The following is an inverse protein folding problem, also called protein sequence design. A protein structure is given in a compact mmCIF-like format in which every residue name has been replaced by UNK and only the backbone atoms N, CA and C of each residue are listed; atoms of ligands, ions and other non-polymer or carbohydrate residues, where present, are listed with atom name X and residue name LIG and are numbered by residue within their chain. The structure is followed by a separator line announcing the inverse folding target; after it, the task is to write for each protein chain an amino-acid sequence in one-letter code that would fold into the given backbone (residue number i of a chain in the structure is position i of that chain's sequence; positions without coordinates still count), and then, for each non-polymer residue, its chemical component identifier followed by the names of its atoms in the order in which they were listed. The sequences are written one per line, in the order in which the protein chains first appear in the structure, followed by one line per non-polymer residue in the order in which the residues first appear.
data_IF_144019492235
#
_entry.id   IF_144019492235
#
_cell.length_a   1.000
_cell.length_b   1.000
_cell.length_c   1.000
_cell.angle_alpha   90.00
_cell.angle_beta   90.00
_cell.angle_gamma   90.00
#
_symmetry.space_group_name_H-M   'P 1'
#
loop_
_entity.id
_entity.type
_entity.pdbx_description
1 polymer ?
#
# COMPACT_ATOMS: atom_id res chain seq x y z
N UNK A 1 -0.90 -26.34 -6.52
CA UNK A 1 -0.22 -26.69 -5.04
C UNK A 1 -0.54 -25.63 -3.73
N UNK A 2 -1.27 -26.24 -2.97
CA UNK A 2 -1.70 -25.37 -1.59
C UNK A 2 -0.89 -24.18 -0.97
N UNK A 3 -0.82 -23.39 -0.92
CA UNK A 3 -0.26 -22.51 -0.29
C UNK A 3 -0.76 -22.56 1.27
N UNK A 4 -0.20 -23.03 2.57
CA UNK A 4 -0.54 -23.09 3.67
C UNK A 4 0.60 -22.28 4.87
N UNK A 5 1.91 -22.20 4.54
CA UNK A 5 3.01 -21.60 5.75
C UNK A 5 3.23 -20.54 4.85
N UNK A 6 2.91 -19.00 5.79
CA UNK A 6 3.27 -17.88 4.95
C UNK A 6 4.26 -17.11 5.83
N UNK A 7 5.09 -16.60 5.35
CA UNK A 7 5.67 -15.75 6.66
C UNK A 7 5.73 -14.43 6.08
N UNK A 8 5.72 -13.18 7.08
CA UNK A 8 5.48 -12.05 6.17
C UNK A 8 6.42 -11.10 6.95
N UNK A 9 7.00 -10.51 6.61
CA UNK A 9 8.54 -9.65 6.33
C UNK A 9 7.78 -7.99 6.37
N UNK A 10 8.09 -7.35 7.67
CA UNK A 10 7.38 -6.17 7.76
C UNK A 10 5.98 -6.01 8.92
N UNK A 11 5.87 -7.17 9.62
CA UNK A 11 4.55 -7.14 9.84
C UNK A 11 3.97 -6.08 11.14
N UNK A 12 4.95 -5.39 11.54
CA UNK A 12 5.00 -4.40 12.44
C UNK A 12 4.35 -2.80 11.78
N UNK A 13 4.72 -3.07 10.56
CA UNK A 13 4.16 -1.48 9.83
C UNK A 13 2.82 -1.73 9.71
N UNK A 14 2.56 -0.47 9.09
CA UNK A 14 0.86 -0.25 8.87
C UNK A 14 0.54 -0.98 8.23
N UNK A 15 0.71 -1.18 6.82
CA UNK A 15 -0.12 -2.41 5.86
C UNK A 15 0.23 -3.88 6.54
N UNK A 16 1.87 -3.91 6.77
CA UNK A 16 2.33 -5.30 7.16
C UNK A 16 0.93 -5.56 8.33
N UNK A 17 0.72 -5.07 9.48
CA UNK A 17 0.03 -5.63 10.75
C UNK A 17 -1.24 -5.45 9.74
N UNK A 18 -1.83 -5.34 8.74
CA UNK A 18 -3.12 -5.12 8.40
C UNK A 18 -3.33 -6.96 7.37
N UNK A 19 -2.43 -6.60 6.29
CA UNK A 19 -1.41 -8.03 6.15
C UNK A 19 -1.94 -9.12 7.03
N UNK A 20 -1.24 -8.91 8.14
CA UNK A 20 -0.92 -9.96 9.11
C UNK A 20 -2.20 -10.10 10.04
N UNK A 21 -3.62 -9.17 9.98
CA UNK A 21 -4.63 -9.38 10.89
C UNK A 21 -5.19 -10.13 9.05
N UNK A 22 -5.67 -9.83 8.26
CA UNK A 22 -5.94 -10.69 6.63
C UNK A 22 -5.90 -12.17 7.03
N UNK A 23 -4.09 -12.12 6.95
CA UNK A 23 -3.99 -13.99 6.98
C UNK A 23 -4.51 -14.12 8.03
N UNK A 24 -4.66 -13.75 9.46
CA UNK A 24 -5.40 -14.61 10.60
C UNK A 24 -6.76 -14.55 10.65
N UNK A 25 -7.04 -14.06 10.02
CA UNK A 25 -8.18 -14.42 9.49
C UNK A 25 -8.89 -15.12 8.71
N UNK A 26 -8.12 -15.76 7.84
CA UNK A 26 -7.77 -17.29 7.13
C UNK A 26 -7.10 -18.03 7.43
N UNK A 27 -7.48 -17.71 8.85
CA UNK A 27 -6.47 -19.22 10.08
C UNK A 27 -6.37 -20.62 9.79
N UNK A 28 -7.68 -20.80 9.04
CA UNK A 28 -8.45 -22.18 8.82
C UNK A 28 -7.79 -22.70 7.32
N UNK A 29 -6.75 -21.60 6.52
CA UNK A 29 -6.52 -21.86 5.46
C UNK A 29 -5.02 -21.57 5.65
N UNK A 30 -4.13 -20.70 6.35
CA UNK A 30 -2.92 -20.20 6.40
C UNK A 30 -2.21 -20.39 7.77
N UNK A 31 -1.01 -20.88 8.21
CA UNK A 31 -0.01 -21.08 9.54
C UNK A 31 0.79 -19.92 9.22
N UNK A 32 0.36 -18.42 9.63
CA UNK A 32 1.22 -17.38 9.99
C UNK A 32 2.53 -17.38 10.45
N UNK A 33 3.68 -17.05 10.02
CA UNK A 33 5.04 -16.51 10.97
C UNK A 33 5.29 -15.02 10.66
N UNK A 34 6.11 -14.32 11.13
CA UNK A 34 6.88 -12.65 10.68
C UNK A 34 8.29 -12.98 10.85
N UNK A 35 8.71 -11.74 10.29
CA UNK A 35 10.13 -12.16 10.18
C UNK A 35 10.46 -10.43 10.42
N UNK A 36 11.51 -10.03 11.38
CA UNK A 36 11.69 -9.08 11.41
C UNK A 36 13.12 -8.71 11.63
N UNK A 37 13.72 -7.51 11.83
CA UNK A 37 14.73 -7.50 12.02
C UNK A 37 15.24 -7.50 13.27
N UNK A 38 16.63 -8.03 13.65
CA UNK A 38 17.30 -8.09 15.55
C UNK A 38 16.71 -7.07 16.14
N UNK A 39 17.05 -5.63 15.59
CA UNK A 39 17.32 -4.05 16.24
C UNK A 39 15.76 -3.89 16.26
N UNK A 40 14.55 -4.79 15.79
CA UNK A 40 13.15 -4.12 16.11
C UNK A 40 12.52 -4.73 17.29
N UNK A 41 11.77 -3.45 18.06
CA UNK A 41 10.90 -4.16 19.20
C UNK A 41 9.68 -4.76 18.82
N UNK A 42 9.41 -5.12 17.43
CA UNK A 42 8.25 -5.35 16.95
C UNK A 42 7.92 -6.57 18.32
N UNK A 43 6.40 -6.84 18.60
CA UNK A 43 6.17 -7.73 19.34
C UNK A 43 4.70 -8.35 18.55
N UNK A 44 4.68 -9.63 17.90
CA UNK A 44 3.91 -10.14 17.77
C UNK A 44 2.35 -10.50 18.09
N UNK A 45 1.51 -10.52 17.73
CA UNK A 45 0.11 -11.37 18.78
C UNK A 45 0.70 -13.03 18.82
N UNK A 46 -0.47 -13.09 20.21
CA UNK A 46 -0.21 -14.66 20.92
C UNK A 46 -0.29 -15.43 19.66
N UNK A 47 0.42 -16.40 20.28
CA UNK A 47 0.89 -17.26 18.92
C UNK A 47 1.57 -17.45 17.14
N UNK A 48 1.73 -16.41 17.27
CA UNK A 48 2.59 -16.21 15.94
C UNK A 48 4.04 -16.20 16.16
N UNK A 49 4.97 -17.03 15.54
CA UNK A 49 6.50 -17.63 15.46
C UNK A 49 6.88 -16.58 14.97
N UNK A 50 7.68 -15.54 15.48
CA UNK A 50 8.76 -14.58 15.32
C UNK A 50 10.02 -14.90 15.11
N UNK A 51 10.46 -14.82 13.99
CA UNK A 51 11.93 -14.82 13.47
C UNK A 51 12.52 -13.51 13.26
N UNK A 52 13.74 -13.84 13.87
CA UNK A 52 14.36 -12.34 14.17
C UNK A 52 15.93 -12.65 13.18
N UNK A 53 16.39 -11.66 12.62
CA UNK A 53 17.27 -11.81 11.61
C UNK A 53 18.02 -10.34 11.06
N UNK A 54 19.15 -10.59 10.76
CA UNK A 54 20.70 -9.30 10.58
C UNK A 54 20.48 -9.34 9.26
N UNK A 55 19.19 -9.74 8.46
CA UNK A 55 19.49 -9.92 6.72
C UNK A 55 20.48 -10.67 6.26
N UNK A 56 21.38 -11.49 6.68
CA UNK A 56 21.77 -12.23 6.11
C UNK A 56 21.90 -13.53 5.30
N UNK A 57 21.92 -13.75 4.43
CA UNK A 57 21.71 -15.07 3.56
C UNK A 57 21.35 -15.89 4.25
N UNK A 58 22.38 -16.67 4.81
CA UNK A 58 22.07 -17.84 5.89
C UNK A 58 21.17 -17.52 6.62
N UNK A 59 20.74 -16.36 7.35
CA UNK A 59 19.38 -16.64 8.42
C UNK A 59 18.07 -16.74 7.73
N UNK A 60 18.30 -15.51 6.83
CA UNK A 60 17.19 -15.63 6.06
C UNK A 60 16.83 -16.74 5.38
N UNK A 61 17.48 -17.71 4.66
CA UNK A 61 17.24 -19.63 4.19
C UNK A 61 16.94 -19.63 5.40
N UNK A 62 17.59 -19.48 6.13
CA UNK A 62 17.00 -20.74 7.78
C UNK A 62 15.63 -20.29 8.55
N UNK A 63 14.84 -18.57 8.01
CA UNK A 63 14.14 -18.39 8.38
C UNK A 63 12.60 -18.95 7.50
N UNK A 64 13.27 -19.30 6.16
CA UNK A 64 12.07 -19.80 5.06
C UNK A 64 11.92 -20.61 4.74
N UNK A 65 13.02 -21.43 5.65
CA UNK A 65 12.70 -22.76 5.54
C UNK A 65 11.30 -23.79 5.79
N UNK A 66 10.74 -24.64 5.11
CA UNK A 66 9.65 -25.43 5.16
C UNK A 66 8.37 -23.92 4.76
N UNK A 67 8.45 -22.63 4.53
CA UNK A 67 7.67 -21.66 4.17
C UNK A 67 7.04 -21.63 2.67
N UNK A 68 6.09 -21.58 2.50
CA UNK A 68 5.42 -21.85 0.81
C UNK A 68 5.34 -20.42 0.16
N UNK A 69 4.89 -19.44 0.97
CA UNK A 69 4.80 -18.17 0.91
C UNK A 69 5.73 -17.28 1.47
N UNK A 70 6.69 -16.10 0.91
CA UNK A 70 6.90 -14.77 1.59
C UNK A 70 6.40 -13.80 1.45
N UNK A 71 5.61 -13.11 1.87
CA UNK A 71 4.85 -11.87 1.60
C UNK A 71 6.03 -10.45 2.30
N UNK A 72 6.31 -9.39 1.83
CA UNK A 72 6.91 -8.21 1.64
C UNK A 72 6.47 -7.22 2.12
N UNK A 73 6.58 -6.46 3.32
CA UNK A 73 5.50 -5.10 3.65
C UNK A 73 7.00 -4.36 4.12
N UNK A 74 7.79 -4.52 3.79
CA UNK A 74 9.04 -3.78 3.84
C UNK A 74 8.87 -2.26 3.27
N UNK A 75 9.99 -1.46 4.12
CA UNK A 75 9.50 -0.04 3.78
C UNK A 75 9.90 0.68 2.51
N UNK A 76 9.84 1.27 1.87
CA UNK A 76 10.35 1.91 0.17
C UNK A 76 11.55 2.08 0.67
N UNK A 77 11.73 3.18 1.13
CA UNK A 77 13.53 3.00 1.70
C UNK A 77 14.74 1.64 1.32
N UNK A 78 14.12 0.49 2.01
CA UNK A 78 14.58 -0.63 1.80
C UNK A 78 14.28 -1.53 0.15
N UNK A 79 13.65 -1.24 -0.31
CA UNK A 79 12.69 -1.65 -1.45
C UNK A 79 13.82 -2.59 -2.34
N UNK A 80 15.28 -2.28 -2.31
CA UNK A 80 16.34 -2.82 -3.52
C UNK A 80 16.82 -4.41 -2.10
N UNK A 81 16.41 -4.26 -0.89
CA UNK A 81 16.76 -5.40 0.21
C UNK A 81 15.67 -6.71 -0.45
N UNK A 82 14.78 -6.50 -0.91
CA UNK A 82 14.06 -7.63 -1.34
C UNK A 82 14.86 -8.32 -2.34
N UNK A 83 15.86 -8.00 -2.99
CA UNK A 83 16.50 -8.81 -3.86
C UNK A 83 17.46 -10.17 -3.10
N UNK A 84 17.68 -10.18 -1.52
CA UNK A 84 18.29 -10.64 -0.78
C UNK A 84 17.33 -11.29 0.11
N UNK A 85 15.63 -10.93 0.08
CA UNK A 85 15.12 -12.00 0.34
C UNK A 85 14.63 -13.22 -0.97
N UNK A 86 14.30 -12.37 -1.60
CA UNK A 86 14.03 -13.31 -2.93
C UNK A 86 14.99 -14.75 -3.22
N UNK A 87 16.35 -14.06 -3.26
CA UNK A 87 17.33 -14.99 -3.28
C UNK A 87 17.46 -15.89 -2.04
N UNK A 88 16.93 -15.55 -0.84
CA UNK A 88 17.00 -16.75 0.00
C UNK A 88 15.76 -17.50 0.06
N UNK A 89 14.44 -16.85 -0.85
CA UNK A 89 13.45 -17.82 -0.88
C UNK A 89 13.41 -18.97 -1.85
N UNK A 90 14.30 -18.21 -3.04
CA UNK A 90 14.23 -19.39 -3.73
C UNK A 90 15.42 -20.34 -3.56
N UNK A 91 16.48 -20.34 -2.51
CA UNK A 91 17.54 -21.21 -1.92
C UNK A 91 16.52 -21.81 -0.59
N UNK A 92 15.65 -21.60 0.14
CA UNK A 92 14.60 -22.23 0.97
C UNK A 92 13.54 -23.15 0.28
N UNK A 93 13.55 -22.68 -1.14
CA UNK A 93 12.50 -23.86 -2.20
C UNK A 93 11.07 -22.79 -1.74
N UNK A 94 10.77 -21.71 -1.11
CA UNK A 94 9.82 -20.97 -1.61
C UNK A 94 9.10 -20.87 -2.61
N UNK A 95 7.58 -20.90 -3.16
CA UNK A 95 6.71 -21.42 -4.27
C UNK A 95 6.08 -19.96 -4.74
N UNK A 96 6.03 -18.79 -3.53
CA UNK A 96 5.93 -17.61 -4.11
C UNK A 96 5.79 -16.12 -3.26
N UNK A 97 6.37 -15.64 -3.80
CA UNK A 97 6.77 -14.03 -3.00
C UNK A 97 5.78 -13.01 -3.58
N UNK A 98 5.01 -12.37 -2.79
CA UNK A 98 4.20 -10.96 -2.55
C UNK A 98 5.94 -9.98 -2.45
N UNK A 99 5.98 -9.13 -3.42
CA UNK A 99 6.62 -8.09 -3.34
C UNK A 99 6.27 -7.13 -2.60
N UNK A 100 7.07 -6.14 -2.40
CA UNK A 100 6.12 -4.61 -1.45
C UNK A 100 6.35 -3.53 -2.51
N UNK A 101 5.21 -3.67 -3.31
CA UNK A 101 4.77 -3.30 -4.75
C UNK A 101 3.71 -2.14 -4.16
N UNK A 102 2.67 -2.65 -3.40
CA UNK A 102 2.18 -1.88 -2.90
C UNK A 102 1.61 -0.39 -3.44
N UNK A 103 1.13 0.20 -4.09
CA UNK A 103 0.81 1.74 -4.84
C UNK A 103 0.69 1.80 -5.81
N UNK A 104 1.09 2.40 -6.90
CA UNK A 104 1.18 2.63 -8.10
C UNK A 104 1.98 1.80 -9.15
N UNK A 105 1.36 1.65 -10.65
CA UNK A 105 1.88 0.84 -11.35
C UNK A 105 3.74 1.03 -11.86
N UNK A 106 4.92 0.33 -11.59
CA UNK A 106 6.12 0.76 -11.98
C UNK A 106 6.78 0.31 -13.22
N UNK A 107 6.22 -0.22 -14.03
CA UNK A 107 5.91 -0.26 -15.03
C UNK A 107 5.63 0.84 -16.29
N UNK A 108 4.58 1.75 -15.50
CA UNK A 108 4.26 2.99 -16.33
C UNK A 108 5.13 4.10 -16.63
N UNK A 109 6.05 4.42 -17.48
CA UNK A 109 7.13 5.34 -17.90
C UNK A 109 6.71 6.81 -17.34
N UNK A 110 5.19 7.25 -17.90
CA UNK A 110 4.96 8.44 -17.14
C UNK A 110 4.81 8.49 -15.55
N UNK A 111 4.89 7.96 -15.07
CA UNK A 111 4.66 7.29 -13.70
C UNK A 111 5.91 7.49 -12.73
N UNK A 112 6.96 6.48 -13.93
CA UNK A 112 7.99 6.14 -13.73
C UNK A 112 9.30 7.92 -13.58
N UNK A 113 8.76 8.40 -14.74
CA UNK A 113 9.37 10.08 -15.21
C UNK A 113 8.81 10.76 -13.88
N UNK A 114 7.25 10.97 -13.33
CA UNK A 114 7.06 11.59 -12.20
C UNK A 114 7.96 11.78 -10.86
N UNK A 115 7.36 10.24 -10.30
CA UNK A 115 8.41 9.32 -9.15
C UNK A 115 9.70 8.28 -9.68
N UNK A 116 10.45 9.00 -9.67
CA UNK A 116 11.90 8.24 -9.78
C UNK A 116 12.00 6.80 -8.90
N UNK A 117 11.62 7.53 -7.60
CA UNK A 117 11.71 6.22 -7.10
C UNK A 117 10.91 4.73 -7.02
N UNK A 118 9.97 4.94 -8.16
CA UNK A 118 9.33 3.28 -8.64
C UNK A 118 10.61 2.87 -9.48
N UNK A 119 11.68 3.21 -9.94
CA UNK A 119 12.39 2.35 -10.45
C UNK A 119 13.30 1.56 -9.34
N UNK A 120 12.96 1.39 -8.21
CA UNK A 120 13.44 0.35 -7.70
C UNK A 120 12.57 -0.51 -7.66
N UNK A 121 11.16 -0.53 -7.56
CA UNK A 121 10.02 -1.26 -7.73
C UNK A 121 10.15 -1.75 -8.76
N UNK A 122 10.09 -1.07 -9.95
CA UNK A 122 10.69 -1.72 -11.14
C UNK A 122 11.44 -2.47 -11.45
N UNK A 123 12.38 -2.47 -10.72
CA UNK A 123 14.14 -3.21 -10.55
C UNK A 123 13.71 -4.68 -9.74
N UNK A 124 12.73 -4.58 -8.54
CA UNK A 124 12.83 -5.92 -8.20
C UNK A 124 11.46 -6.72 -9.06
N UNK A 125 10.41 -5.95 -9.71
CA UNK A 125 9.47 -6.91 -10.59
C UNK A 125 9.83 -7.28 -11.73
N UNK A 126 11.56 -7.22 -12.29
CA UNK A 126 11.72 -7.45 -13.23
C UNK A 126 12.82 -8.45 -12.97
N UNK A 127 13.59 -8.25 -11.58
CA UNK A 127 14.41 -9.41 -10.34
C UNK A 127 13.64 -10.57 -10.43
N UNK A 128 12.31 -10.49 -10.42
CA UNK A 128 11.05 -11.73 -10.42
C UNK A 128 10.77 -12.28 -11.32
N UNK A 129 10.76 -11.23 -12.68
CA UNK A 129 10.42 -12.02 -14.13
C UNK A 129 11.62 -12.60 -14.39
N UNK A 130 12.63 -12.60 -13.82
CA UNK A 130 13.89 -12.97 -14.86
C UNK A 130 13.94 -14.47 -13.89
N UNK A 131 13.47 -15.02 -12.80
CA UNK A 131 13.42 -15.98 -12.04
C UNK A 131 12.43 -17.27 -11.99
N UNK A 132 10.77 -16.71 -12.96
CA UNK A 132 9.74 -16.65 -12.89
C UNK A 132 9.97 -18.81 -12.86
N UNK A 133 10.87 -19.34 -13.25
CA UNK A 133 11.22 -20.88 -13.59
C UNK A 133 11.75 -21.23 -11.77
N UNK A 134 11.85 -20.74 -11.09
CA UNK A 134 12.35 -20.69 -9.40
C UNK A 134 11.44 -20.56 -8.36
N UNK A 135 10.68 -19.48 -9.02
CA UNK A 135 9.63 -18.85 -8.02
C UNK A 135 8.89 -18.13 -8.58
N UNK A 136 7.29 -18.46 -8.03
CA UNK A 136 6.12 -17.37 -8.79
C UNK A 136 6.57 -16.18 -7.56
N UNK A 137 5.14 -15.14 -8.48
CA UNK A 137 5.13 -13.76 -7.50
C UNK A 137 4.12 -13.64 -7.80
N UNK A 138 3.49 -12.40 -7.02
CA UNK A 138 2.42 -11.64 -7.19
C UNK A 138 2.59 -10.27 -6.68
N UNK A 139 2.72 -9.20 -7.76
CA UNK A 139 2.25 -7.80 -7.88
C UNK A 139 1.09 -7.52 -6.90
N UNK A 140 0.79 -6.72 -6.21
CA UNK A 140 0.04 -5.80 -5.84
C UNK A 140 -0.39 -4.49 -6.39
N UNK A 141 -0.80 -3.93 -7.19
CA UNK A 141 -1.24 -2.66 -7.55
C UNK A 141 -2.50 -1.91 -7.06
N UNK A 142 -2.32 -0.94 -6.10
CA UNK A 142 -3.81 -0.25 -5.54
C UNK A 142 -3.90 1.26 -4.97
N UNK A 143 -3.33 1.98 -6.16
CA UNK A 143 -2.94 3.28 -5.98
C UNK A 143 -2.57 3.69 -4.43
N UNK A 144 -3.11 4.76 -4.38
CA UNK A 144 -2.72 5.33 -2.51
C UNK A 144 -3.67 4.20 -2.23
N UNK A 145 -3.20 4.64 -0.53
CA UNK A 145 -3.78 4.02 0.64
C UNK A 145 -5.18 5.00 1.18
N UNK A 146 -6.12 4.81 0.96
CA UNK A 146 -7.08 5.93 1.28
C UNK A 146 -7.54 6.16 2.52
N UNK A 147 -8.03 5.01 3.03
CA UNK A 147 -8.04 5.91 4.53
C UNK A 147 -6.95 6.07 5.04
N UNK A 148 -6.11 5.34 5.58
CA UNK A 148 -4.41 6.00 5.69
C UNK A 148 -4.13 7.06 5.24
N UNK A 149 -4.41 7.69 3.77
CA UNK A 149 -4.03 8.95 3.67
C UNK A 149 -4.68 9.80 4.01
N UNK A 150 -5.93 9.65 3.99
CA UNK A 150 -6.84 10.86 4.53
C UNK A 150 -7.09 11.21 6.07
N UNK A 151 -6.16 9.96 6.58
CA UNK A 151 -5.70 9.97 8.12
C UNK A 151 -4.92 11.36 8.46
N UNK A 152 -4.14 11.69 7.14
CA UNK A 152 -2.42 12.18 6.97
C UNK A 152 -2.63 13.29 6.19
N UNK A 153 -3.73 13.72 6.08
CA UNK A 153 -4.10 14.57 4.98
C UNK A 153 -3.07 14.76 3.90
N UNK A 154 -2.56 13.57 3.02
CA UNK A 154 -1.96 13.23 2.01
C UNK A 154 -2.38 13.58 0.94
N UNK A 155 -4.25 13.68 0.95
CA UNK A 155 -4.86 14.38 -0.38
C UNK A 155 -5.49 15.64 -0.37
N UNK A 156 -4.87 16.63 0.47
CA UNK A 156 -4.86 17.92 0.69
C UNK A 156 -6.21 18.44 1.45
N UNK A 157 -6.62 17.57 2.73
CA UNK A 157 -8.04 17.73 3.38
C UNK A 157 -7.81 17.62 4.92
N UNK A 158 -7.13 18.61 5.59
CA UNK A 158 -7.27 18.93 6.83
C UNK A 158 -8.55 19.05 7.44
N UNK A 159 -8.67 17.82 8.15
CA UNK A 159 -10.50 17.60 8.83
C UNK A 159 -10.78 18.21 9.93
N UNK A 160 -9.42 18.14 10.52
CA UNK A 160 -9.27 18.67 11.95
C UNK A 160 -10.06 20.41 11.85
N UNK A 161 -9.23 20.94 11.46
CA UNK A 161 -9.24 22.15 10.38
C UNK A 161 -10.09 22.56 9.59
N UNK A 162 -11.44 21.50 9.14
CA UNK A 162 -12.15 21.94 7.79
C UNK A 162 -11.53 22.86 6.69
N UNK A 163 -10.59 22.21 6.27
CA UNK A 163 -9.34 22.96 4.74
C UNK A 163 -9.24 21.72 4.02
N UNK A 164 -9.81 22.19 2.99
CA UNK A 164 -9.54 21.50 1.47
C UNK A 164 -8.53 22.22 0.80
N UNK A 165 -7.22 21.82 0.47
CA UNK A 165 -6.59 22.11 -0.72
C UNK A 165 -6.80 21.64 -1.69
N UNK A 166 -7.11 22.24 -2.85
CA UNK A 166 -7.79 21.56 -3.93
C UNK A 166 -6.56 22.08 -5.04
N UNK A 167 -6.43 21.23 -5.51
CA UNK A 167 -4.62 21.02 -7.04
C UNK A 167 -5.76 21.46 -8.39
N UNK A 168 -4.93 22.77 -9.11
CA UNK A 168 -5.49 23.74 -9.96
C UNK A 168 -4.31 23.60 -10.84
N UNK A 169 -4.53 23.61 -12.43
CA UNK A 169 -5.69 24.41 -12.70
C UNK A 169 -6.33 22.62 -13.42
N UNK A 170 -7.33 22.46 -12.65
CA UNK A 170 -8.43 21.36 -12.86
C UNK A 170 -8.56 19.90 -12.48
N UNK A 171 -6.83 19.67 -11.99
CA UNK A 171 -6.44 18.74 -11.03
C UNK A 171 -7.33 17.66 -10.31
N UNK A 172 -7.66 18.71 -9.50
CA UNK A 172 -8.63 18.33 -8.35
C UNK A 172 -9.96 17.41 -9.04
N UNK A 173 -10.28 17.50 -10.92
CA UNK A 173 -11.17 16.45 -11.20
C UNK A 173 -10.96 15.68 -12.04
N UNK A 174 -9.45 15.42 -11.90
CA UNK A 174 -9.07 13.77 -12.56
C UNK A 174 -9.25 13.20 -11.61
N UNK A 175 -9.90 11.82 -11.84
CA UNK A 175 -10.06 10.39 -10.99
C UNK A 175 -9.09 9.62 -11.58
N UNK A 176 -8.76 9.37 -9.72
CA UNK A 176 -7.29 8.14 -9.78
C UNK A 176 -8.16 6.70 -8.50
N UNK A 177 -7.67 6.05 -8.82
CA UNK A 177 -7.97 4.78 -8.29
C UNK A 177 -7.31 4.67 -6.58
N UNK A 178 -8.13 4.28 -5.94
CA UNK A 178 -7.27 4.07 -4.17
C UNK A 178 -8.28 3.09 -3.42
N UNK A 179 -7.33 2.38 -2.83
CA UNK A 179 -7.67 1.52 -1.82
C UNK A 179 -7.40 1.01 -0.49
N UNK A 180 -8.56 0.85 0.70
CA UNK A 180 -8.49 1.31 2.16
C UNK A 180 -7.46 -0.12 2.05
N UNK A 181 -6.55 0.78 3.31
CA UNK A 181 -5.81 -0.74 3.54
C UNK A 181 -6.19 -1.92 4.21
N UNK A 182 -7.29 -2.04 4.54
CA UNK A 182 -8.07 -3.67 4.67
C UNK A 182 -8.53 -4.23 3.68
N UNK A 183 -8.75 -3.33 2.36
CA UNK A 183 -9.00 -4.39 1.51
C UNK A 183 -7.91 -4.65 0.71
N UNK A 184 -6.65 -3.88 0.74
CA UNK A 184 -5.00 -3.98 0.37
C UNK A 184 -4.96 -5.32 1.16
N UNK A 185 -4.76 -5.40 2.54
CA UNK A 185 -4.53 -7.03 3.01
C UNK A 185 -5.71 -7.80 2.88
N UNK A 186 -6.72 -7.80 2.62
CA UNK A 186 -7.74 -8.46 2.25
C UNK A 186 -7.31 -9.62 0.56
N UNK A 187 -6.84 -8.50 -0.12
CA UNK A 187 -6.49 -8.62 -1.52
C UNK A 187 -5.14 -10.01 -1.72
N UNK A 188 -4.10 -9.45 -0.27
CA UNK A 188 -3.10 -10.23 -0.20
C UNK A 188 -3.12 -12.23 0.09
N UNK A 189 -4.42 -11.96 1.59
CA UNK A 189 -4.64 -13.19 2.03
C UNK A 189 -5.06 -14.18 0.33
N UNK A 190 -6.30 -12.95 -0.18
CA UNK A 190 -6.73 -14.10 -1.43
C UNK A 190 -5.79 -14.16 -2.18
N UNK A 191 -4.99 -13.76 -2.70
CA UNK A 191 -3.71 -14.13 -3.93
C UNK A 191 -3.21 -15.13 -3.73
N UNK A 192 -2.81 -15.71 -2.29
CA UNK A 192 -2.43 -16.74 -1.80
C UNK A 192 -3.00 -18.10 -1.34
N UNK A 193 -4.71 -18.04 -1.75
CA UNK A 193 -5.34 -18.94 -1.74
C UNK A 193 -5.40 -19.58 -2.73
N UNK A 194 -5.51 -21.55 -3.07
CA UNK A 194 -5.40 -22.17 -3.94
C UNK A 194 -6.61 -21.95 -5.17
N UNK A 195 -7.51 -21.57 -4.54
CA UNK A 195 -8.77 -21.16 -6.02
C UNK A 195 -8.09 -20.10 -6.58
N UNK A 196 -7.30 -19.20 -6.90
CA UNK A 196 -6.82 -17.88 -7.43
C UNK A 196 -5.65 -18.11 -8.43
N UNK A 197 -4.50 -19.21 -7.66
CA UNK A 197 -3.04 -19.61 -7.30
C UNK A 197 -2.75 -19.75 -9.27
N UNK A 198 -3.63 -20.02 -9.91
CA UNK A 198 -3.41 -19.78 -11.63
C UNK A 198 -3.72 -18.25 -12.30
N UNK A 199 -4.38 -17.48 -11.74
CA UNK A 199 -5.04 -16.30 -12.07
C UNK A 199 -4.16 -15.40 -11.33
N UNK A 200 -3.48 -15.43 -10.27
CA UNK A 200 -2.57 -14.57 -9.57
C UNK A 200 -1.12 -14.66 -9.88
N UNK A 201 -0.86 -16.00 -10.87
CA UNK A 201 0.70 -16.35 -10.81
C UNK A 201 1.57 -15.46 -11.95
N UNK A 202 2.39 -14.85 -11.75
CA UNK A 202 3.60 -14.18 -12.20
C UNK A 202 2.49 -12.86 -12.54
N UNK A 203 1.97 -11.93 -12.29
CA UNK A 203 1.08 -11.00 -12.67
C UNK A 203 1.02 -10.22 -11.39
N UNK A 204 1.08 -8.97 -11.96
CA UNK A 204 0.93 -7.86 -11.27
C UNK A 204 -1.25 -7.79 -11.38
N UNK A 205 -1.56 -7.36 -10.31
CA UNK A 205 -3.07 -7.20 -9.69
C UNK A 205 -3.18 -5.97 -9.42
N UNK A 206 -4.30 -5.16 -10.22
CA UNK A 206 -4.54 -4.03 -10.32
C UNK A 206 -5.91 -4.19 -9.11
N UNK A 207 -6.10 -3.39 -7.89
CA UNK A 207 -6.95 -3.56 -7.06
C UNK A 207 -7.55 -2.14 -6.59
N UNK A 208 -8.52 -1.98 -6.55
CA UNK A 208 -9.43 -0.35 -5.87
C UNK A 208 -10.18 -0.82 -4.91
N UNK A 209 -10.51 0.18 -4.00
CA UNK A 209 -12.16 0.40 -3.02
C UNK A 209 -12.45 1.33 -4.14
N UNK A 210 -11.99 2.45 -4.78
CA UNK A 210 -12.72 3.49 -5.02
C UNK A 210 -11.68 4.14 -6.30
N UNK A 211 -12.56 4.65 -7.04
CA UNK A 211 -12.44 5.55 -8.54
C UNK A 211 -12.83 6.81 -8.29
N UNK A 212 -12.31 7.72 -7.57
CA UNK A 212 -12.50 9.27 -7.55
C UNK A 212 -11.99 10.16 -7.46
N UNK A 213 -12.23 11.29 -7.56
CA UNK A 213 -11.56 12.92 -7.82
C UNK A 213 -11.35 13.22 -6.14
N UNK A 214 -10.78 14.75 -6.52
CA UNK A 214 -10.71 15.66 -4.87
C UNK A 214 -12.22 15.87 -4.54
N UNK A 215 -12.92 16.24 -5.63
CA UNK A 215 -13.84 17.29 -5.61
C UNK A 215 -14.78 15.84 -4.68
N UNK A 216 -14.81 14.78 -5.45
CA UNK A 216 -15.94 13.95 -5.38
C UNK A 216 -15.70 13.73 -3.21
N UNK A 217 -14.37 13.28 -3.14
CA UNK A 217 -13.21 13.01 -1.95
C UNK A 217 -14.11 14.65 -0.73
N UNK A 218 -14.33 15.64 -1.39
CA UNK A 218 -14.23 16.48 -0.69
C UNK A 218 -15.70 16.58 0.00
N UNK A 219 -16.52 16.37 -1.06
CA UNK A 219 -17.93 16.35 -0.98
C UNK A 219 -18.73 15.18 -0.39
N UNK A 220 -18.10 14.16 0.12
CA UNK A 220 -18.23 13.12 0.61
C UNK A 220 -17.87 13.54 2.22
N UNK A 221 -16.20 14.13 2.47
CA UNK A 221 -16.47 14.77 3.60
C UNK A 221 -17.45 15.91 4.21
N UNK A 222 -17.61 16.75 3.26
CA UNK A 222 -18.84 17.91 3.93
C UNK A 222 -19.76 17.12 4.07
N UNK A 223 -20.48 16.31 3.32
CA UNK A 223 -21.36 15.27 4.13
C UNK A 223 -21.41 14.65 5.57
N UNK A 224 -20.33 14.11 5.32
CA UNK A 224 -19.83 13.43 6.76
C UNK A 224 -19.70 14.05 8.14
N UNK A 225 -19.47 15.45 7.63
CA UNK A 225 -18.86 16.77 8.87
C UNK A 225 -19.94 17.51 9.49
N UNK A 226 -21.22 17.68 8.38
CA UNK A 226 -22.24 18.38 8.01
C UNK A 226 -21.78 19.92 7.89
N UNK A 227 -20.38 20.34 7.69
CA UNK A 227 -19.71 21.35 7.50
C UNK A 227 -19.31 21.80 6.28
N UNK A 228 -19.52 23.16 5.95
CA UNK A 228 -19.00 23.90 5.07
C UNK A 228 -17.34 23.97 5.01
N UNK A 229 -16.06 23.85 4.03
CA UNK A 229 -15.27 23.61 4.06
C UNK A 229 -14.43 24.57 3.30
N UNK A 230 -13.38 25.52 4.05
CA UNK A 230 -12.34 26.25 3.29
C UNK A 230 -11.60 25.74 2.12
N UNK A 231 -11.89 26.68 1.42
CA UNK A 231 -11.33 25.78 -0.12
C UNK A 231 -9.74 27.02 -0.34
N UNK A 232 -8.82 26.19 -0.40
CA UNK A 232 -7.35 26.90 -0.63
C UNK A 232 -7.33 26.03 -2.25
N UNK A 233 -7.00 27.16 -3.34
CA UNK A 233 -6.20 26.00 -4.50
C UNK A 233 -4.59 26.48 -4.30
N UNK A 234 -4.54 25.32 -4.79
CA UNK A 234 -2.58 25.20 -4.86
C UNK A 234 -2.23 24.49 -6.53
N UNK A 235 -1.83 25.62 -7.17
CA UNK A 235 -1.14 24.91 -8.55
C UNK A 235 -0.05 23.62 -8.40
N UNK A 236 -0.37 23.00 -9.05
CA UNK A 236 0.39 21.63 -8.67
C UNK A 236 1.46 21.27 -9.46
N UNK A 237 1.48 21.86 -10.75
CA UNK A 237 2.45 21.55 -11.12
C UNK A 237 3.71 22.45 -10.59
N UNK A 238 3.54 23.65 -10.51
CA UNK A 238 4.79 24.05 -9.36
C UNK A 238 4.84 23.75 -8.30
N UNK A 239 3.95 23.20 -7.56
CA UNK A 239 4.26 22.59 -5.95
C UNK A 239 5.23 20.93 -6.49
N UNK A 240 4.62 20.43 -7.49
CA UNK A 240 5.64 19.42 -7.68
C UNK A 240 6.97 19.87 -8.19
N UNK A 241 6.87 20.59 -8.82
CA UNK A 241 8.60 21.40 -9.62
C UNK A 241 9.26 21.79 -8.36
N UNK A 242 8.67 22.15 -7.39
CA UNK A 242 9.76 22.49 -6.00
C UNK A 242 9.76 21.41 -5.28
N UNK A 243 8.92 20.73 -5.41
CA UNK A 243 9.37 19.65 -4.49
C UNK A 243 10.38 18.60 -4.91
N UNK A 244 9.96 18.18 -6.59
CA UNK A 244 11.34 17.37 -6.62
C UNK A 244 12.41 18.07 -6.62
N UNK A 245 12.78 19.34 -6.70
CA UNK A 245 13.75 20.06 -6.87
C UNK A 245 14.02 19.49 -5.52
N UNK A 246 13.31 19.82 -4.03
CA UNK A 246 14.10 19.98 -2.45
C UNK A 246 14.47 18.35 -2.80
N UNK A 247 13.89 17.35 -3.44
CA UNK A 247 13.94 15.97 -3.45
C UNK A 247 15.75 15.36 -3.94
N UNK A 248 15.92 16.33 -5.10
CA UNK A 248 17.17 16.00 -5.96
C UNK A 248 18.43 16.40 -4.89
N UNK A 249 17.74 17.47 -3.76
CA UNK A 249 18.78 17.92 -3.36
C UNK A 249 18.84 16.79 -1.65
N UNK A 250 18.57 15.83 -1.32
CA UNK A 250 18.29 14.85 -0.52
C UNK A 250 17.22 15.14 0.56
N UNK A 251 16.42 16.09 0.32
CA UNK A 251 14.87 16.56 1.14
C UNK A 251 13.85 16.30 0.63
N UNK A 252 13.53 14.73 1.36
CA UNK A 252 12.14 14.14 0.88
C UNK A 252 11.20 14.60 1.58
N UNK A 253 10.64 16.02 2.31
CA UNK A 253 9.29 16.25 2.78
C UNK A 253 8.65 16.74 1.98
N UNK A 254 8.51 16.99 0.53
CA UNK A 254 7.88 16.88 -0.47
C UNK A 254 7.51 15.84 -1.32
N UNK A 255 7.78 14.53 -0.79
CA UNK A 255 7.40 13.42 -1.54
C UNK A 255 6.33 13.20 -1.64
N UNK A 256 5.20 13.50 -0.57
CA UNK A 256 3.67 13.53 -0.73
C UNK A 256 2.99 14.23 -1.81
N UNK A 257 3.69 15.53 -2.12
CA UNK A 257 3.30 16.21 -3.28
C UNK A 257 3.55 15.13 -4.43
N UNK A 258 4.62 15.31 -4.85
CA UNK A 258 4.95 14.36 -6.30
C UNK A 258 4.39 12.97 -6.26
N UNK A 259 3.75 12.47 -5.02
CA UNK A 259 3.04 11.49 -5.45
C UNK A 259 1.55 11.89 -5.79
N UNK A 260 1.21 12.92 -5.29
CA UNK A 260 -0.18 13.39 -5.74
C UNK A 260 0.04 14.19 -7.02
N UNK A 261 0.85 14.80 -7.57
CA UNK A 261 1.26 15.07 -8.94
C UNK A 261 1.48 13.87 -9.73
N UNK A 262 1.85 12.99 -9.71
CA UNK A 262 1.58 11.77 -10.55
C UNK A 262 0.62 11.01 -10.42
N UNK A 263 -0.59 11.22 -8.94
CA UNK A 263 -1.28 10.33 -8.81
C UNK A 263 -2.50 11.36 -9.87
N UNK A 264 -2.86 12.38 -9.45
CA UNK A 264 -3.29 13.42 -10.76
C UNK A 264 -2.83 13.68 -11.87
N UNK A 265 -1.93 12.80 -12.48
CA UNK A 265 -1.94 13.15 -13.85
C UNK A 265 -2.10 11.95 -14.61
N UNK A 266 -3.00 12.21 -15.64
CA UNK A 266 -3.85 11.09 -16.37
C UNK A 266 -3.31 10.52 -17.12
N UNK A 267 -1.86 10.75 -17.67
CA UNK A 267 -0.80 9.68 -18.08
C UNK A 267 -0.33 8.78 -17.32
N UNK A 268 -0.29 8.93 -16.15
CA UNK A 268 0.40 7.81 -14.78
C UNK A 268 -0.25 6.52 -14.92
N UNK A 269 -1.55 6.22 -15.60
CA UNK A 269 -2.57 5.10 -15.58
C UNK A 269 -2.65 5.01 -13.99
N UNK A 270 -3.03 6.01 -13.49
CA UNK A 270 -3.63 6.08 -11.57
C UNK A 270 -4.98 5.46 -11.75
N UNK A 271 -5.70 5.88 -13.04
CA UNK A 271 -6.90 5.52 -12.71
C UNK A 271 -7.25 3.85 -13.57
N UNK A 272 -7.39 3.06 -12.75
CA UNK A 272 -7.19 1.75 -13.28
C UNK A 272 -8.51 1.22 -14.09
N UNK A 273 -9.64 1.79 -13.48
CA UNK A 273 -10.85 1.66 -14.47
C UNK A 273 -10.85 2.28 -15.55
N UNK A 274 -10.61 2.98 -16.05
CA UNK A 274 -9.82 3.91 -17.33
C UNK A 274 -9.25 2.70 -18.33
N UNK A 275 -7.94 1.89 -17.39
CA UNK A 275 -7.00 1.06 -18.29
C UNK A 275 -7.90 -0.15 -18.52
N UNK A 276 -9.22 -0.36 -17.89
CA UNK A 276 -9.80 -1.86 -17.87
C UNK A 276 -9.25 -2.95 -17.47
N UNK A 277 -8.26 -2.11 -16.36
CA UNK A 277 -7.51 -3.73 -15.67
C UNK A 277 -7.52 -3.89 -14.08
N UNK A 278 -9.08 -3.89 -13.80
CA UNK A 278 -9.36 -3.89 -12.53
C UNK A 278 -9.24 -5.62 -11.99
N UNK A 279 -8.83 -6.33 -10.85
CA UNK A 279 -9.08 -7.29 -10.47
C UNK A 279 -9.68 -8.20 -8.96
N UNK A 280 -10.78 -6.74 -8.63
CA UNK A 280 -11.42 -6.83 -7.70
C UNK A 280 -12.03 -7.83 -7.59
N UNK A 281 -13.28 -8.39 -8.87
CA UNK A 281 -13.82 -9.49 -9.18
C UNK A 281 -13.05 -10.90 -9.35
N UNK A 282 -12.12 -10.62 -9.41
CA UNK A 282 -11.22 -11.94 -9.71
C UNK A 282 -10.79 -12.60 -8.44
N UNK A 283 -10.41 -11.51 -7.30
CA UNK A 283 -10.07 -11.71 -5.92
C UNK A 283 -11.52 -11.58 -4.83
N UNK A 284 -12.95 -11.50 -5.46
CA UNK A 284 -14.03 -11.38 -4.53
C UNK A 284 -14.05 -10.08 -3.56
N UNK A 285 -13.51 -9.02 -3.89
CA UNK A 285 -13.18 -8.10 -2.71
C UNK A 285 -14.59 -7.29 -2.36
N UNK A 286 -14.78 -6.85 -1.47
CA UNK A 286 -16.15 -6.24 -1.21
C UNK A 286 -16.22 -4.81 -1.79
N UNK A 287 -17.21 -4.69 -2.28
CA UNK A 287 -17.70 -3.10 -2.93
C UNK A 287 -17.62 -2.31 -1.28
N UNK A 288 -16.76 -1.42 -1.21
CA UNK A 288 -16.87 -0.22 -0.53
C UNK A 288 -17.60 0.97 -1.14
N UNK A 289 -18.48 1.97 0.19
CA UNK A 289 -18.77 2.87 -0.02
C UNK A 289 -18.56 4.06 0.28
N UNK A 290 -17.84 5.24 -0.59
CA UNK A 290 -17.01 6.20 -0.32
C UNK A 290 -17.54 6.85 0.86
N UNK A 291 -18.93 7.36 0.97
CA UNK A 291 -18.95 8.10 2.13
C UNK A 291 -19.21 6.97 3.61
N UNK A 292 -19.04 5.77 3.49
CA UNK A 292 -18.73 4.96 4.50
C UNK A 292 -17.50 4.96 5.45
N UNK A 293 -16.79 5.17 4.28
CA UNK A 293 -14.99 4.69 4.80
C UNK A 293 -14.53 6.56 4.91
N UNK A 294 -14.93 7.22 4.47
CA UNK A 294 -14.80 8.39 4.91
C UNK A 294 -16.07 8.79 6.03
N UNK A 295 -17.05 8.50 6.42
CA UNK A 295 -17.27 8.53 7.64
C UNK A 295 -16.53 7.72 8.81
N UNK A 296 -15.66 6.90 8.65
CA UNK A 296 -14.85 6.28 9.38
C UNK A 296 -13.75 7.04 10.01
N UNK A 297 -13.56 7.63 9.26
CA UNK A 297 -11.80 8.72 9.20
C UNK A 297 -12.68 9.83 9.97
N UNK A 298 -13.76 10.29 9.36
CA UNK A 298 -13.67 11.55 10.53
C UNK A 298 -14.78 10.83 11.97
N UNK A 299 -15.02 9.85 12.08
CA UNK A 299 -15.89 8.89 13.53
C UNK A 299 -13.91 9.12 14.38
N UNK A 300 -12.99 8.35 13.16
CA UNK A 300 -11.40 8.37 14.10
C UNK A 300 -11.19 10.11 14.36
N UNK A 301 -11.16 11.17 13.72
CA UNK A 301 -10.65 12.36 14.25
C UNK A 301 -11.73 12.81 15.30
N UNK A 302 -12.68 12.75 15.64
CA UNK A 302 -13.93 12.87 16.57
C UNK A 302 -13.46 12.50 17.73
N UNK A 303 -12.99 11.44 17.65
CA UNK A 303 -12.84 10.25 19.04
C UNK A 303 -11.28 10.96 19.80
N UNK A 304 -10.64 11.18 18.30
CA UNK A 304 -8.98 11.56 19.07
C UNK A 304 -9.26 12.53 19.64
N UNK A 305 -10.25 13.89 19.22
CA UNK A 305 -10.48 15.40 20.07
C UNK A 305 -11.27 14.91 21.18
N UNK A 306 -11.76 13.87 21.42
CA UNK A 306 -12.72 14.04 22.51
C UNK A 306 -11.63 13.37 23.55
N UNK A 307 -11.12 12.46 23.30
CA UNK A 307 -9.53 11.91 24.18
C UNK A 307 -8.66 13.12 24.65
N UNK A 308 -8.53 14.21 23.45
CA UNK A 308 -7.64 15.05 23.68
C UNK A 308 -8.34 15.95 24.78
N UNK A 309 -9.55 16.17 25.04
CA UNK A 309 -10.15 17.23 25.99
C UNK A 309 -10.36 16.94 27.37
N UNK A 310 -10.49 14.70 27.47
CA UNK A 310 -10.85 14.92 28.88
C UNK A 310 -9.29 14.67 29.47
N UNK A 311 -8.44 14.79 28.93
CA UNK A 311 -7.09 14.32 29.59
C UNK A 311 -6.85 16.01 30.28
N UNK A 312 -7.30 17.03 29.69
CA UNK A 312 -7.00 18.63 30.15
C UNK A 312 -8.23 18.89 31.38
N UNK A 313 -8.72 18.01 31.65
CA UNK A 313 -9.83 18.15 33.05
C UNK A 313 -9.68 17.44 34.73
N UNK A 314 -7.84 16.88 34.16
CA UNK A 314 -7.88 15.92 35.57
C UNK A 314 -6.58 16.55 36.14
#
# INVERSE_FOLDING_TARGET
MSIKNVILVGAGGNLGSTILCSLLASSDKFTVSALSRETSSYVPPTGIQLYRTDYSHGNLVSAFLGKDAVVSAIDMTATMDQTKLIDAAIEAGVRRFIPAQFGSDPKNEAALSRLPLLGAKRAIITYLEEREDQISWTGIENGPFFDWGLERNAFGFDIPNSTATLYTPGHHRVDFSATTIATIGLAVARSLESRYATQTHNKDLYIRSFTVSQDEILASIERATGKQWIRKELDLDSAVEKASNQMSHGDFRGITTVIVGMMLDPNTGCNFDARGEVHNELLELPKELLDDVVQRVVDFFNKKLGDSQGDKVR
#
